data_IF_363412047168
#
_entry.id   IF_363412047168
#
_cell.length_a   1.000
_cell.length_b   1.000
_cell.length_c   1.000
_cell.angle_alpha   90.00
_cell.angle_beta   90.00
_cell.angle_gamma   90.00
#
_symmetry.space_group_name_H-M   'P 1'
#
loop_
_entity.id
_entity.type
_entity.pdbx_description
1 polymer ?
#
# COMPACT_ATOMS: atom_id res chain seq x y z
N UNK A 1 -6.85 -4.04 9.67
CA UNK A 1 -7.07 -5.38 8.51
C UNK A 1 -5.33 -4.92 7.99
N UNK A 2 -5.29 -6.29 7.37
CA UNK A 2 -4.26 -6.25 6.66
C UNK A 2 -4.74 -6.35 5.44
N UNK A 3 -4.00 -5.30 4.07
CA UNK A 3 -4.60 -5.80 2.11
C UNK A 3 -2.74 -6.03 1.86
N UNK A 4 -2.39 -6.83 1.02
CA UNK A 4 -2.01 -6.77 -0.42
C UNK A 4 -1.91 -6.74 -1.30
N UNK A 5 -1.28 -5.48 -2.54
CA UNK A 5 -1.76 -4.99 -3.47
C UNK A 5 -0.41 -5.52 -4.14
N UNK A 6 -1.13 -6.71 -4.92
CA UNK A 6 -0.15 -7.46 -5.89
C UNK A 6 -0.45 -7.29 -7.61
N UNK A 7 0.35 -7.49 -8.42
CA UNK A 7 0.36 -7.49 -10.04
C UNK A 7 1.67 -7.01 -10.65
N UNK A 8 1.59 -7.52 -11.86
CA UNK A 8 2.97 -6.79 -12.41
C UNK A 8 3.31 -5.20 -12.70
N UNK A 9 4.37 -4.93 -13.13
CA UNK A 9 5.17 -3.92 -13.46
C UNK A 9 4.11 -2.98 -14.13
N UNK A 10 3.68 -1.61 -14.03
CA UNK A 10 2.26 -1.09 -14.86
C UNK A 10 1.02 -1.63 -14.66
N UNK A 11 0.70 -2.42 -13.60
CA UNK A 11 -0.44 -2.75 -13.88
C UNK A 11 -1.69 -1.85 -13.07
N UNK A 12 -0.40 -0.77 -12.02
CA UNK A 12 -2.01 0.19 -11.83
C UNK A 12 -1.63 0.22 -10.16
N UNK A 13 -0.76 -0.93 -9.80
CA UNK A 13 -0.73 -0.87 -8.23
C UNK A 13 -0.42 0.85 -7.25
N UNK A 14 0.72 1.19 -8.20
CA UNK A 14 0.90 2.53 -7.47
C UNK A 14 0.13 3.49 -7.34
N UNK A 15 -0.82 3.41 -8.81
CA UNK A 15 -1.75 4.42 -8.83
C UNK A 15 -3.34 4.36 -7.68
N UNK A 16 -3.47 3.16 -7.51
CA UNK A 16 -4.49 2.64 -6.56
C UNK A 16 -3.92 3.21 -5.46
N UNK A 17 -2.73 2.70 -4.63
CA UNK A 17 -2.12 3.33 -3.82
C UNK A 17 -2.37 4.58 -3.62
N UNK A 18 -1.63 5.38 -4.58
CA UNK A 18 -1.87 7.02 -4.18
C UNK A 18 -3.40 7.50 -4.01
N UNK A 19 -4.57 6.86 -4.86
CA UNK A 19 -5.99 7.13 -4.50
C UNK A 19 -6.17 6.89 -3.13
N UNK A 20 -5.81 5.67 -2.77
CA UNK A 20 -6.00 5.38 -1.52
C UNK A 20 -5.38 6.21 -0.29
N UNK A 21 -4.27 6.90 -0.76
CA UNK A 21 -3.21 7.26 0.32
C UNK A 21 -4.31 9.08 0.38
N UNK A 22 -4.54 9.74 -1.01
CA UNK A 22 -5.32 10.46 -1.02
C UNK A 22 -6.69 10.57 -0.26
N UNK A 23 -7.32 9.68 -0.39
CA UNK A 23 -8.36 9.74 0.21
C UNK A 23 -8.81 9.69 1.75
N UNK A 24 -7.65 8.72 2.14
CA UNK A 24 -6.83 8.42 3.91
C UNK A 24 -6.76 9.82 4.55
N UNK A 25 -5.72 10.93 3.61
CA UNK A 25 -5.56 12.04 4.20
C UNK A 25 -6.90 13.02 3.92
N UNK A 26 -7.42 12.74 3.06
CA UNK A 26 -8.68 13.67 3.02
C UNK A 26 -9.94 13.39 3.75
N UNK A 27 -10.13 12.55 4.12
CA UNK A 27 -10.76 11.74 6.04
C UNK A 27 -10.16 12.31 7.14
N UNK A 28 -8.82 12.96 7.00
CA UNK A 28 -7.97 13.47 8.30
C UNK A 28 -7.58 12.04 9.38
N UNK A 29 -7.23 11.28 8.29
CA UNK A 29 -6.33 9.81 8.89
C UNK A 29 -4.76 10.28 8.30
N UNK A 30 -3.98 9.69 9.84
CA UNK A 30 -2.77 9.22 9.39
C UNK A 30 -2.22 8.44 8.59
N UNK A 31 -1.13 8.87 7.68
CA UNK A 31 -1.16 7.60 6.56
C UNK A 31 0.74 7.58 6.90
N UNK A 32 1.09 6.57 7.12
CA UNK A 32 2.60 6.54 7.29
C UNK A 32 3.16 5.70 6.11
N UNK A 33 4.00 5.90 5.47
CA UNK A 33 4.68 5.39 3.93
C UNK A 33 6.27 5.40 4.35
N UNK A 34 6.71 4.06 3.91
CA UNK A 34 8.51 4.13 3.38
C UNK A 34 8.66 4.45 2.46
N UNK A 35 7.99 5.86 1.57
CA UNK A 35 8.40 6.25 0.33
C UNK A 35 7.62 7.58 0.79
N UNK A 36 8.24 8.84 -0.21
CA UNK A 36 7.59 10.30 -0.17
C UNK A 36 6.66 10.10 -1.15
N UNK A 37 5.73 11.22 -0.81
CA UNK A 37 4.73 12.03 -2.02
C UNK A 37 4.78 13.27 -2.26
N UNK A 38 3.98 13.91 -2.97
CA UNK A 38 3.91 15.40 -2.97
C UNK A 38 2.90 15.81 -2.35
N UNK A 39 3.31 16.54 -1.41
CA UNK A 39 2.49 17.26 -0.22
C UNK A 39 1.05 17.87 -0.40
N UNK A 40 2.31 18.85 -1.92
CA UNK A 40 1.46 19.74 -2.62
C UNK A 40 0.36 19.37 -2.94
N UNK A 41 -0.13 18.13 -3.63
CA UNK A 41 -1.50 17.50 -3.98
C UNK A 41 -2.46 17.01 -3.06
N UNK A 42 -2.18 17.01 -1.90
CA UNK A 42 -3.17 16.90 -0.78
C UNK A 42 -3.71 17.51 0.15
N UNK A 43 -4.56 17.19 0.72
CA UNK A 43 -5.22 17.96 2.04
C UNK A 43 -4.73 17.24 2.67
N UNK A 44 -4.46 18.11 4.24
CA UNK A 44 -4.32 17.19 5.63
C UNK A 44 -2.39 16.47 5.47
N UNK A 45 -1.75 17.10 4.52
CA UNK A 45 -0.39 16.74 4.01
C UNK A 45 0.50 16.97 5.56
N UNK A 46 -0.09 17.13 6.97
CA UNK A 46 0.72 17.58 8.06
C UNK A 46 0.48 15.92 8.52
N UNK A 47 -0.36 15.24 8.37
CA UNK A 47 -0.58 13.87 8.61
C UNK A 47 -0.15 12.93 8.10
N UNK A 48 0.32 13.00 6.95
CA UNK A 48 1.80 12.08 6.23
C UNK A 48 2.82 12.08 6.90
N UNK A 49 3.39 10.86 7.65
CA UNK A 49 4.96 10.70 7.43
C UNK A 49 5.11 9.37 6.57
N UNK A 50 6.88 10.00 5.97
CA UNK A 50 7.47 9.47 5.74
C UNK A 50 8.60 8.88 6.69
N UNK A 51 8.92 7.12 6.52
CA UNK A 51 9.48 6.77 6.90
C UNK A 51 10.68 5.95 6.14
N UNK A 52 12.15 6.13 6.36
CA UNK A 52 12.87 5.04 5.19
C UNK A 52 12.87 3.47 6.13
N UNK A 53 12.95 2.66 5.00
CA UNK A 53 13.05 1.11 5.17
C UNK A 53 13.89 1.08 6.97
N UNK A 54 15.26 1.98 6.58
CA UNK A 54 16.09 1.55 7.80
C UNK A 54 15.38 1.96 9.30
N UNK A 55 14.43 2.68 9.02
CA UNK A 55 14.30 3.37 10.38
C UNK A 55 12.44 2.29 10.79
N UNK A 56 11.98 1.97 9.81
CA UNK A 56 10.65 1.54 9.47
C UNK A 56 11.00 -0.08 10.23
N UNK A 57 10.48 0.03 11.88
CA UNK A 57 10.22 -1.31 12.66
C UNK A 57 9.06 -1.03 13.35
N UNK A 58 8.96 -2.54 14.34
CA UNK A 58 7.77 -2.49 15.12
C UNK A 58 7.52 -1.44 16.39
N UNK A 59 8.68 -1.43 16.90
CA UNK A 59 8.81 -0.19 18.27
C UNK A 59 8.53 1.17 17.71
N UNK A 60 8.79 1.87 16.69
CA UNK A 60 8.36 2.86 16.29
C UNK A 60 7.04 3.06 16.00
N UNK A 61 6.38 1.80 15.27
CA UNK A 61 5.14 1.94 14.89
C UNK A 61 4.21 2.22 16.06
N UNK A 62 4.35 1.12 16.91
CA UNK A 62 3.92 0.84 18.52
C UNK A 62 4.18 2.29 19.23
N UNK A 63 4.98 3.55 19.42
CA UNK A 63 5.30 4.64 19.48
C UNK A 63 4.60 5.40 18.91
N UNK A 64 4.86 5.28 17.77
CA UNK A 64 3.68 6.56 16.97
C UNK A 64 2.11 6.25 17.53
N UNK A 65 1.89 4.93 17.12
CA UNK A 65 0.23 5.10 17.73
C UNK A 65 -0.12 5.35 19.04
N UNK A 66 0.80 5.44 20.52
CA UNK A 66 0.67 5.60 21.74
C UNK A 66 0.52 6.81 21.77
N UNK A 67 1.79 7.09 20.90
CA UNK A 67 1.27 8.98 20.97
C UNK A 67 0.43 9.24 20.28
N UNK A 68 0.06 9.10 19.12
CA UNK A 68 -1.14 9.31 18.30
C UNK A 68 -2.72 9.35 19.20
N UNK A 69 -2.71 8.56 19.72
CA UNK A 69 -4.00 7.68 20.60
C UNK A 69 -3.88 8.32 21.95
N UNK A 70 -2.74 9.04 22.82
CA UNK A 70 -2.58 9.51 23.72
C UNK A 70 -3.99 10.37 24.51
N UNK A 71 -4.34 10.37 25.39
CA UNK A 71 -5.91 10.53 25.80
C UNK A 71 -6.99 10.51 24.96
N UNK A 72 -6.75 9.46 24.01
CA UNK A 72 -8.14 8.99 23.47
C UNK A 72 -8.17 7.16 23.03
N UNK A 73 -9.34 6.86 23.38
CA UNK A 73 -9.43 5.24 22.94
C UNK A 73 -8.94 5.00 21.65
N UNK A 74 -8.62 3.81 21.17
CA UNK A 74 -7.44 3.67 19.75
C UNK A 74 -8.94 3.01 18.99
N UNK A 75 -8.90 3.09 17.82
CA UNK A 75 -9.76 3.06 16.93
C UNK A 75 -9.10 2.44 15.99
N UNK A 76 -9.62 0.78 15.57
CA UNK A 76 -9.39 0.38 14.48
C UNK A 76 -9.43 1.03 12.77
N UNK A 77 -8.41 0.88 12.44
CA UNK A 77 -8.25 1.65 10.75
C UNK A 77 -7.98 3.04 10.85
N UNK A 78 -7.57 3.33 12.24
CA UNK A 78 -7.26 5.12 11.99
C UNK A 78 -6.15 5.55 11.72
N UNK A 79 -4.88 4.66 12.06
CA UNK A 79 -3.78 4.86 11.47
C UNK A 79 -3.55 3.83 9.62
N UNK A 80 -3.25 4.11 8.61
CA UNK A 80 -2.78 3.41 7.34
C UNK A 80 -1.65 3.08 7.48
N UNK A 81 -0.72 2.71 7.26
CA UNK A 81 0.43 2.02 7.25
C UNK A 81 0.73 1.45 5.56
N UNK A 82 1.29 2.19 4.88
CA UNK A 82 1.41 1.77 3.20
C UNK A 82 2.96 1.49 3.11
N UNK A 83 3.43 0.07 2.80
CA UNK A 83 4.77 -0.42 2.50
C UNK A 83 4.65 -0.60 1.44
N UNK A 84 5.52 0.44 0.38
CA UNK A 84 5.81 -0.20 -1.27
C UNK A 84 7.05 -1.18 -1.12
N UNK A 85 7.16 -2.13 -1.92
CA UNK A 85 8.38 -2.78 -2.48
C UNK A 85 8.26 -4.05 -1.26
N UNK A 86 7.32 -4.28 -0.47
CA UNK A 86 7.07 -5.03 0.33
C UNK A 86 8.24 -6.11 0.71
N UNK A 87 8.54 -6.67 0.02
CA UNK A 87 9.34 -7.54 -0.25
C UNK A 87 11.07 -7.44 0.04
N UNK A 88 10.90 -6.26 0.19
CA UNK A 88 12.54 -5.48 0.50
C UNK A 88 12.88 -5.87 2.28
N UNK A 89 11.42 -5.56 2.80
CA UNK A 89 11.25 -5.42 3.91
C UNK A 89 11.01 -7.37 4.63
N UNK A 90 10.39 -7.58 3.87
CA UNK A 90 9.69 -8.86 4.17
C UNK A 90 10.31 -10.14 3.48
N UNK A 91 11.44 -9.71 3.17
CA UNK A 91 11.72 -11.26 1.84
C UNK A 91 11.90 -12.62 2.51
N UNK A 92 11.22 -13.61 1.99
CA UNK A 92 11.36 -14.96 2.82
C UNK A 92 12.89 -15.53 3.00
N UNK A 93 13.78 -14.96 1.93
CA UNK A 93 14.78 -15.73 1.56
C UNK A 93 16.13 -15.41 3.22
N UNK A 94 16.09 -13.95 3.01
CA UNK A 94 17.14 -13.52 3.83
C UNK A 94 16.58 -12.30 4.82
N UNK A 95 15.91 -12.66 5.77
CA UNK A 95 15.07 -11.98 6.49
C UNK A 95 15.61 -12.22 7.92
N UNK A 96 16.19 -11.79 8.85
CA UNK A 96 16.76 -12.16 10.41
C UNK A 96 15.77 -12.55 10.56
N UNK A 97 15.83 -13.56 11.47
CA UNK A 97 15.08 -14.41 12.94
C UNK A 97 14.77 -13.25 13.74
N UNK A 98 15.25 -12.09 14.51
CA UNK A 98 14.64 -11.35 15.40
C UNK A 98 13.88 -10.10 14.85
N UNK A 99 14.09 -9.89 13.45
CA UNK A 99 13.36 -9.24 12.62
C UNK A 99 11.86 -9.35 12.82
N UNK A 100 12.09 -10.95 12.31
CA UNK A 100 10.71 -11.62 11.77
C UNK A 100 10.19 -11.70 12.50
N UNK A 101 10.44 -12.17 14.34
CA UNK A 101 9.65 -12.28 15.61
C UNK A 101 8.98 -11.19 15.70
N UNK A 102 9.56 -9.85 15.66
CA UNK A 102 8.68 -8.97 16.24
C UNK A 102 7.86 -8.11 15.01
N UNK A 103 7.78 -8.70 14.06
CA UNK A 103 7.28 -7.99 12.70
C UNK A 103 5.92 -8.95 13.04
N UNK A 104 6.18 -9.81 12.90
CA UNK A 104 4.92 -10.96 12.84
C UNK A 104 3.46 -10.79 14.25
N UNK A 105 4.77 -10.76 15.52
CA UNK A 105 3.99 -10.09 16.99
C UNK A 105 3.01 -8.95 16.35
N UNK A 106 3.93 -7.54 15.75
CA UNK A 106 3.16 -6.46 15.58
C UNK A 106 1.95 -6.82 14.11
N UNK A 107 1.94 -7.63 13.21
CA UNK A 107 0.83 -7.67 12.37
C UNK A 107 -0.32 -8.73 13.05
N UNK A 108 0.13 -9.12 14.35
CA UNK A 108 -0.94 -10.41 14.38
C UNK A 108 -1.78 -9.13 15.24
N UNK A 109 -1.56 -8.16 16.24
CA UNK A 109 -1.99 -7.19 17.12
C UNK A 109 -2.08 -6.11 16.32
N UNK A 110 -1.54 -5.76 15.13
CA UNK A 110 -1.40 -4.60 14.35
C UNK A 110 -3.34 -3.63 14.69
N UNK A 111 -4.13 -4.72 14.99
CA UNK A 111 -5.64 -3.76 15.35
C UNK A 111 -5.60 -2.98 16.60
N UNK A 112 -5.17 -3.19 17.79
CA UNK A 112 -4.66 -3.21 18.63
C UNK A 112 -4.35 -1.74 19.04
N UNK A 113 -3.08 -1.16 18.01
CA UNK A 113 -2.57 0.30 17.60
C UNK A 113 -3.21 0.85 16.75
N UNK A 114 -4.72 0.29 16.07
CA UNK A 114 -5.24 1.20 15.05
C UNK A 114 -4.83 1.32 13.99
N UNK A 115 -3.73 0.53 13.34
CA UNK A 115 -3.20 0.32 12.06
C UNK A 115 -4.45 -0.64 11.25
N UNK A 116 -4.64 -0.17 10.05
CA UNK A 116 -4.66 -1.02 8.89
C UNK A 116 -3.56 -0.93 7.68
N UNK A 117 -2.62 -1.95 7.46
CA UNK A 117 -1.63 -2.21 6.85
C UNK A 117 -1.75 -2.62 5.63
N UNK A 118 -1.08 -1.86 4.59
CA UNK A 118 -1.00 -1.79 3.02
C UNK A 118 0.14 -1.86 2.15
N UNK A 119 0.53 -3.59 2.17
CA UNK A 119 1.55 -3.94 1.60
C UNK A 119 1.54 -3.55 0.24
N UNK A 120 2.49 -3.76 -0.73
CA UNK A 120 2.48 -3.37 -2.13
C UNK A 120 4.21 -4.77 -2.35
N UNK A 121 3.63 -5.41 -3.45
CA UNK A 121 4.25 -6.51 -3.54
C UNK A 121 3.83 -6.37 -5.49
N UNK A 122 5.15 -7.15 -6.06
CA UNK A 122 4.74 -7.13 -7.63
C UNK A 122 4.31 -9.14 -7.39
N UNK A 123 4.48 -9.83 -6.34
CA UNK A 123 3.94 -11.61 -6.15
C UNK A 123 3.67 -11.69 -4.95
N UNK A 124 2.62 -11.91 -4.65
CA UNK A 124 2.69 -12.68 -3.19
C UNK A 124 3.95 -13.54 -2.44
N UNK A 125 4.14 -14.25 -3.30
CA UNK A 125 5.44 -15.19 -3.40
C UNK A 125 6.94 -14.61 -2.61
N UNK A 126 6.67 -13.48 -2.95
CA UNK A 126 8.02 -13.22 -2.69
C UNK A 126 8.10 -12.26 -1.13
N UNK A 127 7.16 -11.99 -0.53
CA UNK A 127 6.62 -12.34 0.75
C UNK A 127 7.18 -13.08 1.69
N UNK A 128 7.59 -13.45 2.97
CA UNK A 128 7.45 -14.29 3.87
C UNK A 128 6.14 -14.64 4.17
N UNK A 129 6.31 -16.34 4.36
CA UNK A 129 5.00 -17.00 4.45
C UNK A 129 4.30 -17.15 5.58
N UNK A 130 4.85 -16.41 7.22
CA UNK A 130 4.13 -16.14 8.10
C UNK A 130 3.38 -14.81 7.92
N UNK A 131 3.98 -13.74 7.07
CA UNK A 131 3.22 -12.43 7.37
C UNK A 131 2.19 -12.04 5.73
N UNK A 132 2.31 -13.07 4.98
CA UNK A 132 1.44 -13.32 4.08
C UNK A 132 0.01 -13.85 4.78
N UNK A 133 0.03 -15.34 5.46
CA UNK A 133 -0.76 -15.82 6.25
C UNK A 133 -1.64 -14.97 7.27
N UNK A 134 -1.04 -13.47 7.53
CA UNK A 134 -1.84 -13.07 8.05
C UNK A 134 -2.60 -11.49 7.05
N UNK A 135 -2.64 -11.57 5.68
CA UNK A 135 -3.55 -11.01 4.84
C UNK A 135 -4.86 -11.51 4.90
N UNK A 136 -5.62 -10.22 4.89
CA UNK A 136 -6.82 -10.70 5.10
C UNK A 136 -7.52 -10.63 3.48
N UNK A 137 -6.86 -9.00 2.61
CA UNK A 137 -7.41 -9.28 1.21
C UNK A 137 -6.68 -9.00 -0.02
N UNK A 138 -6.05 -9.40 -0.69
CA UNK A 138 -5.52 -9.14 -2.01
C UNK A 138 -6.01 -8.47 -2.79
N UNK A 139 -5.48 -7.56 -3.38
CA UNK A 139 -5.88 -6.84 -4.34
C UNK A 139 -5.31 -6.78 -5.91
N UNK A 140 -5.63 -7.81 -6.54
CA UNK A 140 -5.26 -8.08 -7.92
C UNK A 140 -4.87 -7.23 -8.94
N UNK A 141 -3.74 -6.35 -9.18
CA UNK A 141 -4.11 -5.09 -10.22
C UNK A 141 -3.46 -5.75 -11.57
N UNK A 142 -4.25 -5.43 -12.60
CA UNK A 142 -4.20 -6.47 -14.05
C UNK A 142 -4.38 -4.74 -15.08
N UNK A 143 -3.80 -4.37 -15.57
CA UNK A 143 -3.80 -3.45 -17.16
C UNK A 143 -5.22 -4.11 -17.88
N UNK A 144 -5.82 -3.01 -18.05
CA UNK A 144 -7.04 -3.38 -18.69
C UNK A 144 -6.92 -3.92 -20.83
N UNK A 145 -5.74 -3.10 -21.15
CA UNK A 145 -5.49 -2.78 -22.22
C UNK A 145 -4.59 -4.72 -22.61
N UNK A 146 -3.79 -4.98 -21.30
CA UNK A 146 -3.55 -6.52 -21.36
C UNK A 146 -4.13 -7.86 -21.44
N UNK A 147 -5.82 -7.87 -21.72
CA UNK A 147 -6.40 -8.33 -21.55
C UNK A 147 -7.16 -8.70 -23.37
N UNK A 148 -6.27 -8.21 -24.01
CA UNK A 148 -5.95 -8.38 -25.61
C UNK A 148 -7.26 -7.66 -26.12
N UNK A 149 -7.38 -8.34 -27.53
CA UNK A 149 -8.27 -6.75 -28.12
C UNK A 149 -9.51 -6.46 -27.50
N UNK A 150 -10.69 -7.20 -26.63
CA UNK A 150 -11.33 -7.24 -25.82
C UNK A 150 -11.43 -6.03 -25.15
N UNK A 151 -10.16 -6.19 -24.45
CA UNK A 151 -9.75 -4.94 -23.37
C UNK A 151 -9.09 -3.29 -24.14
N UNK A 152 -8.50 -3.87 -25.17
CA UNK A 152 -8.39 -2.59 -26.13
C UNK A 152 -9.74 -1.69 -26.57
N UNK A 153 -10.95 -2.39 -27.02
CA UNK A 153 -11.97 -2.31 -27.42
C UNK A 153 -13.08 -1.49 -26.06
N UNK A 154 -12.83 -1.93 -24.81
CA UNK A 154 -13.48 -1.61 -23.71
C UNK A 154 -12.50 0.06 -23.42
N UNK A 155 -11.25 -0.01 -23.64
CA UNK A 155 -10.37 1.20 -23.39
C UNK A 155 -10.79 2.13 -24.18
N UNK A 156 -11.15 1.83 -25.68
CA UNK A 156 -11.55 2.95 -26.28
C UNK A 156 -13.44 3.28 -26.46
N UNK A 157 -13.89 2.31 -25.98
CA UNK A 157 -15.27 2.94 -25.74
C UNK A 157 -15.75 3.90 -24.86
N UNK A 158 -14.44 3.68 -23.29
CA UNK A 158 -14.57 4.40 -22.07
C UNK A 158 -13.78 5.29 -22.61
N UNK A 159 -13.15 5.87 -23.63
CA UNK A 159 -12.33 7.16 -23.83
C UNK A 159 -10.95 7.13 -22.62
N UNK A 160 -10.58 5.98 -22.04
CA UNK A 160 -9.51 5.66 -21.38
C UNK A 160 -8.82 4.77 -21.35
N UNK A 161 -7.59 5.60 -22.22
CA UNK A 161 -6.20 4.49 -22.53
C UNK A 161 -5.42 3.99 -21.30
N UNK A 162 -5.58 4.62 -20.29
CA UNK A 162 -5.13 3.69 -19.30
C UNK A 162 -6.07 3.13 -17.77
N UNK A 163 -6.72 2.31 -18.41
CA UNK A 163 -7.72 1.80 -17.39
C UNK A 163 -7.33 0.39 -17.12
N UNK A 164 -7.70 0.36 -15.27
CA UNK A 164 -6.95 -0.91 -14.52
C UNK A 164 -8.19 -1.55 -13.92
N UNK A 165 -8.03 -2.64 -14.13
CA UNK A 165 -8.73 -3.89 -12.91
C UNK A 165 -8.57 -4.02 -11.95
N UNK A 166 -9.01 -3.85 -11.17
CA UNK A 166 -8.55 -4.20 -9.55
C UNK A 166 -9.64 -5.33 -9.48
N UNK A 167 -9.04 -6.46 -9.13
CA UNK A 167 -9.80 -7.52 -8.49
C UNK A 167 -9.37 -7.88 -7.06
N UNK A 168 -10.48 -7.80 -6.17
CA UNK A 168 -10.54 -7.73 -4.50
C UNK A 168 -10.89 -9.42 -4.42
N UNK A 169 -9.93 -10.02 -3.58
CA UNK A 169 -10.21 -11.76 -3.69
C UNK A 169 -9.40 -11.83 -1.86
N UNK A 170 -10.83 -12.19 -1.41
CA UNK A 170 -10.66 -12.86 0.27
C UNK A 170 -9.05 -13.48 0.50
N UNK A 171 -8.30 -13.22 1.06
CA UNK A 171 -7.29 -14.03 0.87
C UNK A 171 -7.10 -15.70 1.10
N UNK A 172 -7.61 -15.61 2.26
CA UNK A 172 -7.51 -16.79 3.34
C UNK A 172 -8.17 -18.21 2.34
N UNK A 173 -9.30 -17.63 1.87
CA UNK A 173 -9.91 -18.58 0.79
C UNK A 173 -9.93 -18.81 -0.49
N UNK A 174 -8.96 -17.69 -0.94
CA UNK A 174 -8.87 -17.51 -2.02
C UNK A 174 -9.75 -17.14 -3.50
N UNK A 175 -11.39 -16.44 -2.44
CA UNK A 175 -11.89 -16.23 -3.10
C UNK A 175 -12.54 -14.95 -3.64
N UNK A 176 -12.52 -14.76 -4.84
CA UNK A 176 -13.46 -13.43 -5.27
C UNK A 176 -14.40 -13.15 -4.60
N UNK A 177 -14.23 -11.68 -3.83
CA UNK A 177 -15.38 -10.96 -3.29
C UNK A 177 -15.91 -9.41 -4.21
N UNK A 178 -14.88 -8.97 -5.18
CA UNK A 178 -15.49 -7.66 -5.59
C UNK A 178 -14.22 -7.43 -6.95
N UNK A 179 -14.74 -6.79 -7.92
CA UNK A 179 -14.29 -5.85 -8.70
C UNK A 179 -14.26 -4.63 -9.23
N UNK A 180 -13.70 -3.98 -9.25
CA UNK A 180 -13.76 -2.83 -9.54
C UNK A 180 -12.55 -2.12 -10.64
N UNK A 181 -12.70 -1.11 -11.24
CA UNK A 181 -12.02 -0.03 -12.55
C UNK A 181 -11.22 0.85 -12.03
N UNK A 182 -10.32 0.99 -12.02
CA UNK A 182 -9.04 2.14 -11.37
C UNK A 182 -9.01 2.76 -13.25
N UNK A 183 -9.43 4.11 -12.80
CA UNK A 183 -9.19 4.91 -14.22
C UNK A 183 -7.81 5.83 -13.95
N UNK A 184 -7.22 6.03 -14.84
CA UNK A 184 -5.94 6.68 -14.66
C UNK A 184 -5.91 8.15 -14.51
N UNK A 185 -5.84 8.94 -13.02
CA UNK A 185 -6.05 10.60 -12.79
C UNK A 185 -5.05 10.93 -12.68
N UNK A 186 -4.63 12.25 -13.89
CA UNK A 186 -3.26 12.54 -13.56
C UNK A 186 -3.03 13.25 -11.90
N UNK A 187 -4.21 13.58 -11.11
CA UNK A 187 -4.13 14.18 -9.84
C UNK A 187 -3.33 12.91 -9.20
N UNK A 188 -3.75 11.73 -9.08
CA UNK A 188 -3.01 10.58 -8.55
C UNK A 188 -1.16 10.29 -8.90
N UNK A 189 -1.01 10.39 -10.13
CA UNK A 189 0.30 10.07 -10.76
C UNK A 189 0.98 11.04 -10.26
N UNK A 190 0.63 13.37 -9.84
CA UNK A 190 1.26 14.04 -9.47
C UNK A 190 1.61 13.88 -8.41
N UNK A 191 0.38 12.56 -7.20
CA UNK A 191 1.08 12.59 -5.93
C UNK A 191 2.51 11.59 -5.86
N UNK A 192 2.27 10.60 -6.40
CA UNK A 192 3.23 9.84 -6.38
C UNK A 192 3.71 9.88 -7.64
N UNK A 193 5.04 9.65 -7.45
CA UNK A 193 5.99 9.86 -8.61
C UNK A 193 7.32 8.58 -8.54
N UNK A 194 7.29 8.06 -9.05
CA UNK A 194 8.26 6.60 -9.39
C UNK A 194 9.28 6.90 -9.21
N UNK A 195 9.58 8.10 -9.96
CA UNK A 195 11.05 8.28 -10.01
C UNK A 195 11.51 9.51 -9.58
N UNK A 196 10.75 9.77 -8.61
CA UNK A 196 11.44 10.35 -7.32
C UNK A 196 12.96 10.25 -6.57
N UNK A 197 12.26 9.03 -6.42
CA UNK A 197 12.96 8.08 -5.04
C UNK A 197 14.82 8.23 -5.84
N UNK A 198 14.83 8.61 -7.10
CA UNK A 198 16.19 8.34 -8.09
C UNK A 198 16.90 10.00 -8.12
N UNK A 199 16.15 10.88 -8.37
CA UNK A 199 16.66 12.24 -8.35
C UNK A 199 17.05 12.72 -7.19
N UNK A 200 16.45 11.87 -5.39
CA UNK A 200 17.08 12.61 -4.68
C UNK A 200 18.19 12.03 -4.10
N UNK A 201 19.42 11.76 -4.77
CA UNK A 201 20.61 11.12 -5.22
C UNK A 201 21.53 11.97 -5.63
N UNK A 202 20.98 12.94 -6.29
CA UNK A 202 22.21 13.87 -7.56
C UNK A 202 22.33 15.45 -6.95
N UNK A 203 21.76 15.66 -6.01
CA UNK A 203 22.20 16.85 -5.50
C UNK A 203 22.72 17.07 -4.22
N UNK A 204 24.18 16.49 -4.17
CA UNK A 204 24.87 17.31 -3.04
C UNK A 204 26.10 17.61 -3.67
#
# INVERSE_FOLDING_TARGET
>A
MIYLYSGTPGSGKSLHMARTIYYTLYRKKPVICNFEINKKFVKNGKLFQYVDNSDLNPDYLMEYSREYFKGRTVKEGEITLFIDEAQMLFNARSWDAKDREKWNKFFQIHRHFGYDIMMVAQFDRMIDRQIRSLVEYEFIHRKVSNLGWRGILLCVVMLCPHLFTVIKVWYPMKEQVGKEFCRASKKFFRLYDTYMTFTAGEEQ
#
